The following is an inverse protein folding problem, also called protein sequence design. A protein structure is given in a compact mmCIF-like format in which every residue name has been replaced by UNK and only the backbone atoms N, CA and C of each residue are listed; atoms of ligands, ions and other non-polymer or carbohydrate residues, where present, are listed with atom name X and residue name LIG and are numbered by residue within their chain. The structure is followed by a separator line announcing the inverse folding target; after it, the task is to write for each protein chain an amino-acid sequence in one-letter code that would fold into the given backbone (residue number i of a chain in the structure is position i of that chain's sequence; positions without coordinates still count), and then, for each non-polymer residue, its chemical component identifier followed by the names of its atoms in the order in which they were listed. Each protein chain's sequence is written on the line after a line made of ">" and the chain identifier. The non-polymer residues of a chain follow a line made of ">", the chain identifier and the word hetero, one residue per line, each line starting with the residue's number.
data_IF_655598579014
#
_entry.id   IF_655598579014
#
_cell.length_a   1.000
_cell.length_b   1.000
_cell.length_c   1.000
_cell.angle_alpha   90.00
_cell.angle_beta   90.00
_cell.angle_gamma   90.00
#
_symmetry.space_group_name_H-M   'P 1'
#
loop_
_entity.id
_entity.type
_entity.pdbx_description
1 polymer ?
#
# COMPACT_ATOMS: atom_id res chain seq x y z
N UNK A 1 -8.55 -9.93 3.07
CA UNK A 1 -7.97 -8.79 3.52
C UNK A 1 -6.52 -8.78 2.85
N UNK A 2 -6.29 -7.83 2.31
CA UNK A 2 -4.78 -7.67 1.58
C UNK A 2 -4.09 -7.80 2.59
N UNK A 3 -2.76 -8.34 1.94
CA UNK A 3 -1.71 -9.01 3.37
C UNK A 3 -0.83 -7.91 3.00
N UNK A 4 0.24 -7.06 3.87
CA UNK A 4 1.33 -6.70 3.05
C UNK A 4 2.28 -7.71 3.53
N UNK A 5 2.81 -8.03 1.58
CA UNK A 5 3.65 -8.77 1.03
C UNK A 5 5.24 -8.73 2.05
N UNK A 6 5.34 -7.77 2.43
CA UNK A 6 6.93 -7.52 3.18
C UNK A 6 7.05 -7.90 4.51
N UNK A 7 5.85 -7.88 5.45
CA UNK A 7 5.73 -8.57 6.96
C UNK A 7 4.68 -9.37 7.02
N UNK A 8 3.53 -9.68 6.13
CA UNK A 8 2.91 -10.42 6.54
C UNK A 8 1.27 -9.95 7.12
N UNK A 9 1.82 -8.67 7.51
CA UNK A 9 0.69 -8.11 8.03
C UNK A 9 -0.62 -7.99 7.63
N UNK A 10 -2.07 -8.16 8.44
CA UNK A 10 -3.52 -7.97 7.69
C UNK A 10 -3.42 -6.27 7.50
N UNK A 11 -4.02 -5.91 6.05
CA UNK A 11 -4.54 -4.50 5.98
C UNK A 11 -5.74 -4.32 5.77
N UNK A 12 -6.62 -3.38 6.56
CA UNK A 12 -7.74 -3.01 6.55
C UNK A 12 -7.96 -2.33 5.11
N UNK A 13 -8.33 -2.88 4.11
CA UNK A 13 -8.11 -1.96 2.72
C UNK A 13 -9.21 -0.59 2.50
N UNK A 14 -10.44 -0.97 3.46
CA UNK A 14 -11.04 0.12 3.55
C UNK A 14 -10.69 1.21 4.77
N UNK A 15 -9.60 1.23 5.37
CA UNK A 15 -8.84 2.26 5.90
C UNK A 15 -7.78 3.13 4.96
N UNK A 16 -7.12 1.69 4.35
CA UNK A 16 -5.98 2.36 3.68
C UNK A 16 -6.41 2.79 2.09
N UNK A 17 -7.61 2.82 1.89
CA UNK A 17 -8.69 3.32 1.05
C UNK A 17 -8.86 4.93 1.03
N UNK A 18 -9.65 5.04 2.57
CA UNK A 18 -10.37 5.72 3.01
C UNK A 18 -9.63 7.15 2.77
N UNK A 19 -10.91 8.64 2.11
CA UNK A 19 -9.77 9.97 1.96
C UNK A 19 -10.00 10.42 3.22
N UNK A 20 -8.39 11.23 3.35
CA UNK A 20 -8.61 11.96 4.21
C UNK A 20 -9.20 13.61 3.90
N UNK A 21 -8.80 13.39 2.81
CA UNK A 21 -8.76 14.92 1.95
C UNK A 21 -8.57 14.84 0.40
N UNK A 22 -9.14 16.22 -0.07
CA UNK A 22 -8.37 16.59 -1.72
C UNK A 22 -7.77 17.66 -1.93
N UNK A 23 -6.68 17.10 -2.85
CA UNK A 23 -5.62 18.69 -2.70
C UNK A 23 -6.08 19.88 -3.43
N UNK A 24 -5.92 20.86 -3.76
CA UNK A 24 -6.46 21.73 -4.38
C UNK A 24 -6.28 21.63 -6.31
N UNK A 25 -5.69 20.52 -6.46
CA UNK A 25 -5.94 19.89 -7.70
C UNK A 25 -6.98 18.84 -7.90
N UNK A 26 -7.54 18.51 -6.94
CA UNK A 26 -8.66 17.29 -7.20
C UNK A 26 -7.79 15.75 -6.86
N UNK A 27 -6.73 16.05 -6.38
CA UNK A 27 -6.14 14.63 -6.47
C UNK A 27 -6.68 14.05 -4.32
N UNK A 28 -7.05 12.83 -4.73
CA UNK A 28 -7.26 12.44 -3.23
C UNK A 28 -6.20 12.11 -2.41
N UNK A 29 -6.30 12.92 -1.30
CA UNK A 29 -5.54 12.19 0.08
C UNK A 29 -5.88 11.02 0.80
N UNK A 30 -4.98 10.38 1.00
CA UNK A 30 -5.18 9.22 1.90
C UNK A 30 -4.38 8.94 2.89
N UNK A 31 -4.59 8.61 4.34
CA UNK A 31 -4.01 8.38 5.43
C UNK A 31 -2.13 7.62 4.93
N UNK A 32 -1.31 7.59 5.21
CA UNK A 32 -0.07 7.07 4.73
C UNK A 32 0.25 6.17 5.82
N UNK A 33 -0.29 6.46 7.46
CA UNK A 33 -0.26 5.67 8.57
C UNK A 33 -1.31 4.44 8.61
N UNK A 34 -2.83 5.19 8.09
CA UNK A 34 -3.39 3.75 8.09
C UNK A 34 -3.61 2.61 6.64
N UNK A 35 -2.23 2.52 5.88
CA UNK A 35 -2.21 1.80 5.25
C UNK A 35 -1.49 2.78 3.46
N UNK A 36 -0.79 1.95 2.95
CA UNK A 36 -0.58 2.63 1.36
C UNK A 36 -0.25 1.65 0.58
N UNK A 37 -0.38 2.02 -0.70
CA UNK A 37 -0.75 1.14 -1.99
C UNK A 37 0.13 1.57 -2.98
N UNK A 38 0.41 0.41 -3.79
CA UNK A 38 1.34 0.76 -5.02
C UNK A 38 1.14 -0.04 -6.52
N UNK A 39 0.93 0.22 -7.62
CA UNK A 39 0.34 -0.53 -8.72
C UNK A 39 2.10 -0.89 -9.51
N UNK A 40 1.83 -2.29 -9.32
CA UNK A 40 2.74 -2.79 -9.70
C UNK A 40 2.19 -4.47 -11.08
N UNK A 41 3.20 -4.22 -11.76
CA UNK A 41 3.06 -5.62 -12.80
C UNK A 41 1.77 -6.03 -12.53
N UNK A 42 0.59 -5.00 -13.12
CA UNK A 42 -0.98 -5.04 -13.36
C UNK A 42 -2.02 -5.37 -12.30
N UNK A 43 -1.14 -5.38 -10.67
CA UNK A 43 -1.46 -5.56 -9.54
C UNK A 43 -1.80 -4.82 -8.50
N UNK A 44 -2.52 -4.57 -7.86
CA UNK A 44 -2.50 -3.37 -6.69
C UNK A 44 -2.25 -4.04 -5.69
N UNK A 45 -0.71 -3.55 -5.41
CA UNK A 45 -0.04 -4.00 -3.51
C UNK A 45 -0.80 -3.05 -2.43
N UNK A 46 -1.07 -3.72 -1.21
CA UNK A 46 -1.11 -3.07 -0.29
C UNK A 46 -0.08 -3.12 1.19
N UNK A 47 0.31 -1.87 1.61
CA UNK A 47 1.49 -1.77 2.94
C UNK A 47 0.89 -1.02 3.84
N UNK A 48 1.43 -1.57 5.16
CA UNK A 48 1.08 -1.67 5.96
C UNK A 48 1.68 -0.03 6.84
N UNK A 49 2.68 0.17 6.09
CA UNK A 49 3.45 1.49 5.92
C UNK A 49 4.56 1.87 5.00
N UNK A 50 4.60 3.20 5.00
CA UNK A 50 5.72 3.57 4.31
C UNK A 50 6.88 3.01 4.06
N UNK A 51 7.42 2.42 5.16
CA UNK A 51 8.35 1.48 5.15
C UNK A 51 8.24 0.34 4.28
N UNK A 52 7.60 -0.38 4.55
CA UNK A 52 7.23 -1.58 3.91
C UNK A 52 6.95 -1.42 2.63
N UNK A 53 5.73 -0.28 2.08
CA UNK A 53 6.33 0.09 0.32
C UNK A 53 7.61 0.48 -0.10
N UNK A 54 8.55 1.25 0.78
CA UNK A 54 9.83 1.57 -0.10
C UNK A 54 10.72 0.06 0.12
N UNK A 55 10.78 -0.67 1.15
CA UNK A 55 11.25 -1.93 0.90
C UNK A 55 10.78 -3.09 -0.30
N UNK A 56 9.60 -3.16 -0.34
CA UNK A 56 8.88 -3.89 -2.04
C UNK A 56 9.54 -3.46 -3.30
N UNK A 57 9.42 -1.78 -2.91
CA UNK A 57 9.88 -0.83 -4.41
C UNK A 57 11.15 -1.23 -4.61
N UNK A 58 12.40 -1.28 -3.53
CA UNK A 58 13.76 -1.81 -3.66
C UNK A 58 13.89 -2.93 -4.69
N UNK A 59 13.15 -4.23 -3.85
CA UNK A 59 13.10 -5.83 -4.58
C UNK A 59 11.90 -6.28 -4.71
N UNK A 60 11.23 -5.79 -5.57
CA UNK A 60 9.82 -6.39 -5.26
C UNK A 60 9.45 -7.63 -5.78
N UNK A 61 10.69 -8.13 -6.68
CA UNK A 61 10.63 -9.67 -7.13
C UNK A 61 10.76 -10.66 -5.80
N UNK A 62 11.40 -10.33 -4.66
CA UNK A 62 11.32 -11.12 -3.54
C UNK A 62 10.21 -11.16 -2.62
N UNK A 63 9.05 -10.33 -2.61
CA UNK A 63 7.92 -10.29 -2.08
C UNK A 63 6.39 -10.53 -3.26
N UNK A 64 6.97 -10.97 -3.97
CA UNK A 64 6.10 -11.02 -5.02
C UNK A 64 5.61 -12.54 -4.81
N UNK A 65 6.39 -13.23 -4.15
CA UNK A 65 6.34 -15.18 -4.12
C UNK A 65 5.20 -15.47 -3.51
N UNK A 66 4.64 -14.37 -2.37
CA UNK A 66 3.23 -14.65 -1.46
C UNK A 66 2.17 -13.40 -1.69
N UNK A 67 1.63 -12.81 -2.45
CA UNK A 67 1.46 -11.98 -2.31
C UNK A 67 -0.18 -11.90 -3.50
#
# INVERSE_FOLDING_TARGET
>A
MPKDPVCGMDIDEGAARAETGQTRHGATEVDPEKGTRRFHAGKWYYFCSLGCRIKFMANPETYMEGA
#
